data_IF_959725312507
#
_entry.id   IF_959725312507
#
_cell.length_a   1.000
_cell.length_b   1.000
_cell.length_c   1.000
_cell.angle_alpha   90.00
_cell.angle_beta   90.00
_cell.angle_gamma   90.00
#
_symmetry.space_group_name_H-M   'P 1'
#
loop_
_entity.id
_entity.type
_entity.pdbx_description
1 polymer ?
#
# COMPACT_ATOMS: atom_id res chain seq x y z
N UNK A 1 -28.09 29.93 -69.21
CA UNK A 1 -26.53 30.47 -69.38
C UNK A 1 -26.20 29.85 -67.51
N UNK A 2 -25.01 28.99 -67.48
CA UNK A 2 -24.37 29.01 -66.69
C UNK A 2 -24.44 29.22 -65.42
N UNK A 3 -24.29 29.30 -64.20
CA UNK A 3 -23.05 29.78 -63.14
C UNK A 3 -23.59 29.33 -62.13
N UNK A 4 -23.45 27.96 -61.09
CA UNK A 4 -22.31 27.83 -60.14
C UNK A 4 -22.78 28.18 -59.23
N UNK A 5 -22.93 26.73 -58.28
CA UNK A 5 -23.06 26.75 -56.65
C UNK A 5 -22.14 27.42 -56.17
N UNK A 6 -22.39 28.33 -55.05
CA UNK A 6 -21.56 28.52 -53.85
C UNK A 6 -22.16 28.33 -52.68
N UNK A 7 -21.66 26.74 -51.81
CA UNK A 7 -22.28 26.45 -50.56
C UNK A 7 -21.44 27.06 -49.07
N UNK A 8 -21.47 27.98 -48.81
CA UNK A 8 -20.52 28.26 -47.11
C UNK A 8 -21.50 27.90 -46.43
N UNK A 9 -21.27 26.56 -45.97
CA UNK A 9 -21.47 26.51 -44.35
C UNK A 9 -20.71 27.13 -43.35
N UNK A 10 -21.09 28.30 -42.45
CA UNK A 10 -20.69 28.98 -41.88
C UNK A 10 -21.33 28.01 -39.87
N UNK A 11 -19.99 27.24 -39.74
CA UNK A 11 -20.08 25.96 -38.67
C UNK A 11 -20.74 26.78 -37.41
N UNK A 12 -21.44 25.78 -36.81
CA UNK A 12 -21.87 25.68 -35.42
C UNK A 12 -20.56 26.02 -34.48
N UNK A 13 -20.52 27.25 -33.30
CA UNK A 13 -19.92 27.38 -32.10
C UNK A 13 -20.44 26.56 -31.29
N UNK A 14 -19.36 26.06 -31.15
CA UNK A 14 -19.21 24.66 -30.51
C UNK A 14 -19.14 25.01 -29.04
N UNK A 15 -20.04 24.95 -27.95
CA UNK A 15 -19.64 25.08 -26.76
C UNK A 15 -18.35 24.01 -25.98
N UNK A 16 -17.78 24.89 -25.87
CA UNK A 16 -16.37 23.99 -24.94
C UNK A 16 -16.68 24.09 -23.49
N UNK A 17 -17.70 23.09 -23.61
CA UNK A 17 -17.87 22.53 -21.64
C UNK A 17 -16.77 22.69 -21.46
N UNK A 18 -15.76 23.27 -20.40
CA UNK A 18 -14.80 23.17 -19.33
C UNK A 18 -15.26 22.01 -18.69
N UNK A 19 -14.79 20.68 -19.04
CA UNK A 19 -14.90 19.60 -17.96
C UNK A 19 -13.88 20.30 -16.88
N UNK A 20 -14.44 20.92 -15.74
CA UNK A 20 -13.94 21.15 -14.34
C UNK A 20 -13.27 19.92 -14.47
N UNK A 21 -12.09 19.51 -14.48
CA UNK A 21 -11.50 18.68 -13.97
C UNK A 21 -10.83 18.69 -12.20
N UNK A 22 -11.71 18.41 -11.18
CA UNK A 22 -11.71 18.56 -9.91
C UNK A 22 -10.19 18.17 -9.40
N UNK A 23 -9.28 19.56 -9.21
CA UNK A 23 -8.19 19.07 -8.97
C UNK A 23 -7.73 18.42 -7.32
N UNK A 24 -8.06 17.28 -7.48
CA UNK A 24 -8.11 16.26 -6.15
C UNK A 24 -6.19 17.28 -5.41
N UNK A 25 -6.44 17.85 -4.48
CA UNK A 25 -5.49 18.41 -3.80
C UNK A 25 -4.31 17.25 -3.65
N UNK A 26 -2.85 17.79 -4.34
CA UNK A 26 -1.85 16.82 -4.87
C UNK A 26 -1.59 15.90 -3.53
N UNK A 27 -1.69 14.31 -3.62
CA UNK A 27 -1.36 13.72 -2.22
C UNK A 27 0.36 14.29 -2.31
N UNK A 28 0.65 14.59 -0.87
CA UNK A 28 2.12 15.33 -0.93
C UNK A 28 2.80 13.76 -1.53
N UNK A 29 3.79 14.13 -2.63
CA UNK A 29 4.91 13.22 -2.54
C UNK A 29 5.25 12.66 -1.79
N UNK A 30 4.72 11.33 -1.42
CA UNK A 30 5.35 10.63 -0.08
C UNK A 30 6.61 9.96 -0.46
N UNK A 31 7.68 9.96 0.01
CA UNK A 31 8.78 9.36 -0.30
C UNK A 31 8.71 8.31 -1.03
N UNK A 32 9.00 7.78 -1.44
CA UNK A 32 8.76 6.34 -1.82
C UNK A 32 10.01 5.87 -0.85
N UNK A 33 9.29 5.12 0.04
CA UNK A 33 10.33 4.28 1.51
C UNK A 33 11.05 3.33 0.93
N UNK A 34 12.43 3.97 0.67
CA UNK A 34 13.58 3.11 0.60
C UNK A 34 13.64 2.25 1.38
N UNK A 35 14.61 0.78 1.57
CA UNK A 35 14.54 0.11 2.37
C UNK A 35 15.05 0.53 3.79
N UNK A 36 14.12 0.24 4.91
CA UNK A 36 14.74 0.88 6.25
C UNK A 36 15.04 -0.04 7.06
N UNK A 37 16.20 -0.02 7.81
CA UNK A 37 16.51 -1.09 8.98
C UNK A 37 15.38 -1.38 9.59
N UNK A 38 15.49 -2.25 10.45
CA UNK A 38 14.63 -2.53 11.87
C UNK A 38 14.43 -0.93 12.63
N UNK A 39 16.42 -0.78 13.00
CA UNK A 39 16.31 0.04 14.13
C UNK A 39 16.08 1.56 13.60
N UNK A 40 16.00 1.75 12.07
CA UNK A 40 15.45 2.81 11.45
C UNK A 40 13.89 2.95 11.32
N UNK A 41 13.27 2.15 11.21
CA UNK A 41 12.03 1.64 10.94
C UNK A 41 10.91 2.66 12.24
N UNK A 42 11.25 2.84 13.42
CA UNK A 42 10.62 3.54 14.63
C UNK A 42 10.83 5.05 14.71
N UNK A 43 12.00 5.64 13.44
CA UNK A 43 11.79 6.91 13.60
C UNK A 43 10.95 7.73 12.50
N UNK A 44 9.99 6.59 11.83
CA UNK A 44 9.46 6.37 10.97
C UNK A 44 8.04 6.94 11.62
N UNK A 45 7.20 8.24 10.48
CA UNK A 45 6.41 9.09 11.07
C UNK A 45 4.89 7.39 10.59
N UNK A 46 4.39 7.61 11.34
CA UNK A 46 2.54 6.27 11.66
C UNK A 46 2.34 6.20 10.31
N UNK A 47 2.01 7.24 9.71
CA UNK A 47 1.95 7.07 8.01
C UNK A 47 2.44 6.25 7.10
N UNK A 48 4.17 6.25 7.37
CA UNK A 48 4.98 5.83 6.95
C UNK A 48 5.47 4.31 7.02
N UNK A 49 4.99 4.33 8.44
CA UNK A 49 5.16 2.89 8.98
C UNK A 49 3.83 2.07 8.65
N UNK A 50 2.88 2.83 8.13
CA UNK A 50 1.30 1.94 7.81
C UNK A 50 1.88 1.50 6.41
N UNK A 51 2.08 2.51 5.49
CA UNK A 51 2.60 2.18 3.85
C UNK A 51 3.60 0.66 3.92
N UNK A 52 5.03 1.29 4.86
CA UNK A 52 5.93 0.08 4.57
C UNK A 52 5.12 -0.82 5.12
N UNK A 53 4.31 -1.56 5.69
CA UNK A 53 3.63 -2.54 6.36
C UNK A 53 2.59 -3.27 5.01
N UNK A 54 2.03 -1.83 4.67
CA UNK A 54 1.40 -2.40 3.70
C UNK A 54 2.04 -3.08 2.33
N UNK A 55 3.36 -2.35 2.12
CA UNK A 55 4.53 -2.89 0.96
C UNK A 55 4.93 -4.54 1.42
N UNK A 56 5.18 -4.38 2.35
CA UNK A 56 5.54 -5.87 2.93
C UNK A 56 4.43 -6.93 3.18
N UNK A 57 3.47 -6.54 3.33
CA UNK A 57 1.84 -7.43 3.11
C UNK A 57 1.97 -8.07 1.69
N UNK A 58 2.19 -7.05 0.45
CA UNK A 58 1.66 -7.24 -0.36
C UNK A 58 2.95 -8.30 -1.04
N UNK A 59 4.08 -7.50 -0.52
CA UNK A 59 5.27 -8.37 -0.92
C UNK A 59 5.10 -9.91 -0.21
N UNK A 60 4.62 -10.34 0.75
CA UNK A 60 4.39 -11.51 1.41
C UNK A 60 3.45 -12.16 0.63
N UNK A 61 2.28 -11.70 0.08
CA UNK A 61 0.78 -12.72 -0.75
C UNK A 61 1.40 -12.71 -2.07
N UNK A 62 2.72 -12.33 -2.51
CA UNK A 62 3.77 -12.45 -3.92
C UNK A 62 4.29 -14.09 -3.63
N UNK A 63 5.49 -13.40 -2.32
CA UNK A 63 6.57 -14.60 -2.54
C UNK A 63 6.30 -15.91 -1.29
N UNK A 64 5.49 -15.58 -0.77
CA UNK A 64 5.63 -16.55 0.36
C UNK A 64 4.31 -17.29 0.43
N UNK A 65 4.41 -18.30 -0.25
CA UNK A 65 2.82 -19.38 -0.66
C UNK A 65 2.89 -20.04 0.84
N UNK A 66 3.52 -20.11 1.52
CA UNK A 66 3.64 -21.25 2.86
C UNK A 66 2.87 -20.69 3.70
N UNK A 67 2.90 -18.94 4.00
CA UNK A 67 1.99 -18.60 5.08
C UNK A 67 0.85 -17.81 4.64
N UNK A 68 0.36 -17.80 3.34
CA UNK A 68 -0.73 -16.80 2.73
C UNK A 68 -2.05 -17.90 3.33
N UNK A 69 -2.06 -18.83 3.38
CA UNK A 69 -3.49 -19.64 3.55
C UNK A 69 -3.55 -19.17 5.60
N UNK A 70 -2.15 -19.02 6.04
CA UNK A 70 -2.23 -18.31 7.46
C UNK A 70 -2.61 -16.98 7.89
N UNK A 71 -2.15 -16.60 7.25
CA UNK A 71 -2.19 -14.85 6.93
C UNK A 71 -3.50 -14.59 6.41
N UNK A 72 -4.20 -15.07 5.64
CA UNK A 72 -5.77 -15.02 5.19
C UNK A 72 -6.84 -15.19 6.10
N UNK A 73 -6.45 -16.24 6.80
CA UNK A 73 -7.26 -16.44 8.26
C UNK A 73 -6.94 -15.67 9.06
N UNK A 74 -6.00 -15.52 9.78
CA UNK A 74 -5.73 -14.72 10.83
C UNK A 74 -5.51 -12.83 10.49
N UNK A 75 -4.96 -12.52 9.78
CA UNK A 75 -5.06 -11.21 9.23
C UNK A 75 -7.07 -10.60 8.68
N UNK A 76 -7.81 -11.15 8.29
CA UNK A 76 -8.91 -11.07 8.07
C UNK A 76 -9.43 -10.37 9.17
N UNK A 77 -10.12 -8.86 7.82
CA UNK A 77 -10.51 -7.39 8.90
C UNK A 77 -9.48 -6.96 9.72
N UNK A 78 -8.23 -7.27 9.37
CA UNK A 78 -7.70 -6.40 10.62
C UNK A 78 -6.78 -5.37 9.57
N UNK A 79 -6.79 -4.10 10.57
CA UNK A 79 -6.28 -2.83 9.71
C UNK A 79 -5.22 -2.47 9.76
N UNK A 80 -4.53 -2.11 8.74
CA UNK A 80 -3.14 -1.41 8.33
C UNK A 80 -2.87 -1.06 9.51
N UNK A 81 -3.36 -0.35 10.04
CA UNK A 81 -2.90 0.67 11.74
C UNK A 81 -2.57 -0.48 12.68
N UNK A 82 -3.97 -1.89 12.60
CA UNK A 82 -3.91 -2.79 13.37
C UNK A 82 -2.30 -3.49 13.51
N UNK A 83 -2.27 -3.90 11.83
CA UNK A 83 -1.24 -4.40 11.50
C UNK A 83 0.21 -4.08 11.99
N UNK A 84 0.13 -2.78 12.12
CA UNK A 84 1.12 -1.94 12.31
C UNK A 84 1.65 -1.60 13.38
N UNK A 85 1.03 -1.27 14.81
CA UNK A 85 1.40 -1.82 16.12
C UNK A 85 1.29 -2.99 16.65
N UNK A 86 0.91 -3.99 16.03
CA UNK A 86 1.66 -5.70 15.90
C UNK A 86 3.21 -5.67 15.78
N UNK A 87 3.42 -5.04 14.54
CA UNK A 87 4.89 -4.82 14.42
C UNK A 87 5.71 -3.91 14.78
N UNK A 88 4.81 -2.87 15.19
CA UNK A 88 5.58 -1.97 16.20
C UNK A 88 6.17 -2.46 17.64
N UNK A 89 5.37 -3.85 17.93
CA UNK A 89 5.84 -4.34 19.55
C UNK A 89 6.59 -5.59 19.31
N UNK A 90 6.00 -6.25 17.99
CA UNK A 90 6.81 -7.19 17.44
C UNK A 90 8.73 -7.03 17.51
N UNK A 91 8.96 -5.47 17.08
CA UNK A 91 9.77 -5.55 17.00
C UNK A 91 11.16 -5.34 17.95
N UNK A 92 10.19 -4.93 19.72
CA UNK A 92 10.81 -5.01 20.23
C UNK A 92 11.36 -6.03 21.41
N UNK A 93 10.59 -7.51 21.07
CA UNK A 93 10.29 -8.42 21.21
C UNK A 93 10.95 -9.59 20.86
N UNK A 94 11.74 -9.61 19.09
CA UNK A 94 11.89 -10.11 18.47
C UNK A 94 13.24 -10.48 18.77
N UNK A 95 13.78 -11.60 18.36
CA UNK A 95 15.17 -11.96 18.21
C UNK A 95 16.09 -11.55 17.45
N UNK A 96 17.12 -10.75 17.53
CA UNK A 96 17.94 -10.13 16.05
C UNK A 96 18.16 -10.65 14.77
N UNK A 97 18.14 -12.09 15.10
CA UNK A 97 18.03 -13.30 13.69
C UNK A 97 16.71 -12.90 12.99
N UNK A 98 15.09 -12.96 13.62
CA UNK A 98 14.43 -12.69 13.52
C UNK A 98 13.87 -11.31 13.12
N UNK A 99 14.93 -10.38 13.21
CA UNK A 99 14.42 -9.09 12.53
C UNK A 99 15.41 -8.59 11.60
N UNK A 100 16.18 -9.67 10.88
CA UNK A 100 17.64 -8.92 9.93
C UNK A 100 17.55 -8.39 8.98
N UNK A 101 16.61 -8.06 8.34
CA UNK A 101 15.47 -7.12 7.56
C UNK A 101 14.35 -6.65 8.13
N UNK A 102 13.66 -5.26 7.83
CA UNK A 102 12.76 -4.95 8.22
C UNK A 102 11.24 -5.77 7.57
N UNK A 103 11.36 -6.15 6.56
CA UNK A 103 10.01 -7.19 6.00
C UNK A 103 10.75 -8.50 6.59
N UNK A 104 11.46 -9.06 7.15
CA UNK A 104 11.34 -10.28 7.77
C UNK A 104 10.72 -10.18 8.81
N UNK A 105 11.09 -9.00 9.82
CA UNK A 105 10.68 -8.34 10.88
C UNK A 105 9.25 -8.20 10.63
N UNK A 106 8.99 -7.21 9.86
CA UNK A 106 7.07 -7.64 9.98
C UNK A 106 6.83 -9.19 9.57
N UNK A 107 7.14 -9.52 8.69
CA UNK A 107 6.28 -10.80 8.53
C UNK A 107 6.35 -11.91 9.97
N UNK A 108 7.66 -11.77 10.90
CA UNK A 108 7.88 -12.79 11.60
C UNK A 108 6.93 -11.69 13.17
N UNK A 109 6.93 -11.11 12.75
CA UNK A 109 6.04 -10.34 14.04
C UNK A 109 4.79 -10.29 13.83
N UNK A 110 3.97 -10.46 12.73
CA UNK A 110 2.47 -10.84 12.50
C UNK A 110 2.42 -12.46 12.80
N UNK A 111 3.34 -12.91 11.95
CA UNK A 111 3.51 -14.42 12.11
C UNK A 111 3.64 -15.10 13.74
N UNK A 112 4.00 -14.40 14.88
CA UNK A 112 4.24 -14.80 16.12
C UNK A 112 3.11 -14.35 16.90
N UNK A 113 1.91 -13.38 16.47
CA UNK A 113 0.93 -12.96 16.83
C UNK A 113 -0.32 -13.80 16.49
N UNK A 114 -0.15 -14.07 15.15
CA UNK A 114 -1.16 -14.89 14.36
C UNK A 114 -1.14 -16.31 15.30
N UNK A 115 -0.06 -16.87 15.31
CA UNK A 115 0.04 -18.36 16.30
C UNK A 115 -0.27 -17.53 17.81
N UNK A 116 -0.06 -16.59 18.79
CA UNK A 116 -0.63 -15.98 20.03
C UNK A 116 -1.86 -16.16 19.71
N UNK A 117 -2.81 -16.20 18.83
CA UNK A 117 -4.15 -16.12 19.07
C UNK A 117 -4.50 -17.45 17.64
N UNK A 118 -3.61 -18.18 18.49
CA UNK A 118 -4.29 -19.52 17.72
C UNK A 118 -4.39 -19.97 16.55
N UNK A 119 -3.58 -19.49 15.24
CA UNK A 119 -3.61 -19.95 14.18
C UNK A 119 -2.04 -20.60 13.98
N UNK A 120 -2.48 -21.74 13.20
CA UNK A 120 -0.96 -22.46 12.97
C UNK A 120 -0.70 -22.78 11.97
N UNK A 121 0.27 -22.68 11.36
CA UNK A 121 0.58 -23.02 9.74
C UNK A 121 0.73 -24.65 9.94
N UNK A 122 -0.20 -25.19 9.31
CA UNK A 122 -0.73 -26.50 9.09
C UNK A 122 0.26 -27.69 8.80
#
# INVERSE_FOLDING_TARGET
MYSKTVVTAAALVACLTTGAFAQAPALPAVPLLQAVSPDGYTKLSIDQRQFYVAGALDTDRVLFEQTKPLFAACLQGITIARATEIVDRGLTTLEPMLRSSMPIAVHNALLMDCDRRGFKSS
#
